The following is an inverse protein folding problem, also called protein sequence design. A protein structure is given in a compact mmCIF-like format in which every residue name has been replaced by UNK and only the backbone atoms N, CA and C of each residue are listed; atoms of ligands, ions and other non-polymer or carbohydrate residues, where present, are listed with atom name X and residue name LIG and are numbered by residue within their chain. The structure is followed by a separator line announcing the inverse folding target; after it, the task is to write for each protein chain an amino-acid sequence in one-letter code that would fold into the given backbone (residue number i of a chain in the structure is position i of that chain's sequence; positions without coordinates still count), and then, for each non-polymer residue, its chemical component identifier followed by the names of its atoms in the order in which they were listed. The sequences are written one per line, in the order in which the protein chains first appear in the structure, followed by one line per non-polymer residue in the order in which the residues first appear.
data_IF_290143019625
#
_entry.id   IF_290143019625
#
_cell.length_a   1.000
_cell.length_b   1.000
_cell.length_c   1.000
_cell.angle_alpha   90.00
_cell.angle_beta   90.00
_cell.angle_gamma   90.00
#
_symmetry.space_group_name_H-M   'P 1'
#
loop_
_entity.id
_entity.type
_entity.pdbx_description
1 polymer ?
#
# COMPACT_ATOMS: atom_id res chain seq x y z
N UNK A 1 -31.18 -30.21 -15.81
CA UNK A 1 -30.22 -30.35 -14.68
C UNK A 1 -28.56 -30.03 -15.04
N UNK A 2 -28.00 -28.93 -14.48
CA UNK A 2 -28.36 -27.85 -14.11
C UNK A 2 -27.91 -26.63 -14.45
N UNK A 3 -28.82 -25.87 -14.59
CA UNK A 3 -28.46 -24.18 -15.03
C UNK A 3 -27.36 -23.70 -14.33
N UNK A 4 -26.73 -23.31 -14.41
CA UNK A 4 -25.58 -22.19 -13.86
C UNK A 4 -25.90 -21.12 -14.32
N UNK A 5 -26.11 -20.48 -13.12
CA UNK A 5 -26.99 -18.90 -12.95
C UNK A 5 -25.59 -17.78 -13.07
N UNK A 6 -25.53 -17.59 -14.22
CA UNK A 6 -24.30 -16.56 -14.28
C UNK A 6 -24.55 -15.00 -13.63
N UNK A 7 -24.56 -15.03 -12.16
CA UNK A 7 -24.87 -13.47 -11.30
C UNK A 7 -24.04 -12.65 -11.79
N UNK A 8 -24.66 -11.27 -12.23
CA UNK A 8 -24.18 -10.40 -13.32
C UNK A 8 -23.37 -9.64 -11.84
N UNK A 9 -22.16 -9.35 -12.52
CA UNK A 9 -21.09 -8.92 -11.17
C UNK A 9 -21.97 -7.44 -10.28
N UNK A 10 -22.39 -7.50 -9.02
CA UNK A 10 -22.18 -5.82 -8.35
C UNK A 10 -20.99 -5.78 -8.37
N UNK A 11 -20.07 -5.06 -8.75
CA UNK A 11 -19.10 -3.75 -8.94
C UNK A 11 -19.67 -2.44 -7.65
N UNK A 12 -19.17 -2.45 -6.89
CA UNK A 12 -19.59 -1.17 -5.64
C UNK A 12 -18.78 -0.12 -6.57
N UNK A 13 -19.49 0.83 -7.15
CA UNK A 13 -19.48 1.77 -7.98
C UNK A 13 -18.70 2.69 -6.74
N UNK A 14 -17.13 2.29 -6.81
CA UNK A 14 -16.16 3.71 -6.08
C UNK A 14 -15.58 3.85 -7.36
N UNK A 15 -15.93 5.25 -7.92
CA UNK A 15 -15.16 6.22 -8.78
C UNK A 15 -15.59 6.46 -10.07
N UNK A 16 -16.54 7.21 -10.29
CA UNK A 16 -16.32 7.77 -11.72
C UNK A 16 -16.17 9.22 -11.39
N UNK A 17 -14.69 10.02 -11.34
CA UNK A 17 -14.29 11.46 -11.33
C UNK A 17 -15.42 12.43 -12.06
N UNK A 18 -15.53 13.14 -10.76
CA UNK A 18 -15.61 14.87 -10.46
C UNK A 18 -14.54 15.08 -11.21
N UNK A 19 -14.73 15.57 -12.28
CA UNK A 19 -14.30 16.42 -13.53
C UNK A 19 -14.72 17.82 -12.65
N UNK A 20 -14.09 18.39 -11.62
CA UNK A 20 -14.57 19.89 -11.93
C UNK A 20 -13.79 20.47 -12.82
N UNK A 21 -14.67 20.91 -14.15
CA UNK A 21 -14.65 21.45 -14.82
C UNK A 21 -14.73 23.01 -14.24
N UNK A 22 -13.95 23.38 -14.09
CA UNK A 22 -13.80 25.19 -13.37
C UNK A 22 -14.53 25.72 -14.98
N UNK A 23 -15.66 26.19 -15.36
CA UNK A 23 -15.74 27.34 -16.59
C UNK A 23 -16.80 28.21 -16.11
N UNK A 24 -16.46 29.78 -16.29
CA UNK A 24 -17.40 30.63 -15.43
C UNK A 24 -18.42 30.61 -16.63
N UNK A 25 -19.34 30.96 -15.56
CA UNK A 25 -20.57 31.56 -16.55
C UNK A 25 -21.27 32.96 -15.73
N UNK A 26 -20.25 34.33 -16.29
CA UNK A 26 -21.31 35.06 -16.31
C UNK A 26 -22.05 35.66 -17.35
N UNK A 27 -23.61 35.46 -17.17
CA UNK A 27 -24.08 36.51 -17.83
C UNK A 27 -25.54 36.96 -16.58
N UNK A 28 -25.88 38.27 -16.79
CA UNK A 28 -27.17 38.89 -15.97
C UNK A 28 -28.36 38.65 -16.54
N UNK A 29 -29.33 39.10 -16.49
CA UNK A 29 -31.06 39.67 -16.53
C UNK A 29 -31.76 38.57 -16.07
N UNK A 30 -33.13 38.80 -15.37
CA UNK A 30 -33.40 40.49 -15.54
C UNK A 30 -34.42 40.20 -14.31
N UNK A 31 -34.83 40.93 -12.96
CA UNK A 31 -36.00 41.24 -12.64
C UNK A 31 -35.90 42.47 -11.63
N UNK A 32 -36.68 43.41 -11.81
CA UNK A 32 -36.24 44.60 -11.11
C UNK A 32 -37.40 45.04 -9.86
N UNK A 33 -37.16 45.54 -8.82
CA UNK A 33 -38.22 46.28 -8.33
C UNK A 33 -37.22 46.93 -6.79
N UNK A 34 -36.69 48.42 -7.34
CA UNK A 34 -37.32 49.50 -7.16
C UNK A 34 -37.26 50.17 -5.20
N UNK A 35 -36.73 50.05 -4.59
CA UNK A 35 -36.78 51.03 -3.75
C UNK A 35 -35.67 52.04 -3.49
N UNK A 36 -36.12 53.29 -3.57
CA UNK A 36 -35.20 54.61 -3.83
C UNK A 36 -34.64 54.95 -2.42
N UNK A 37 -33.31 55.72 -2.23
CA UNK A 37 -32.99 56.62 -1.32
C UNK A 37 -33.35 57.90 -1.01
N UNK A 38 -33.88 58.35 0.57
CA UNK A 38 -33.95 59.19 0.83
C UNK A 38 -33.35 60.26 1.80
N UNK A 39 -32.40 60.85 1.52
CA UNK A 39 -31.92 62.22 1.60
C UNK A 39 -32.19 63.62 2.27
N UNK A 40 -32.59 64.23 3.13
CA UNK A 40 -32.97 65.04 3.32
C UNK A 40 -33.12 65.97 4.71
N UNK A 41 -31.94 66.76 4.52
CA UNK A 41 -32.04 67.85 5.04
C UNK A 41 -32.13 68.44 6.85
N UNK A 42 -31.20 68.96 7.51
CA UNK A 42 -30.98 70.20 8.91
C UNK A 42 -32.43 71.02 8.65
N UNK A 43 -32.02 71.42 9.72
CA UNK A 43 -31.81 72.81 10.16
C UNK A 43 -31.97 73.20 12.00
N UNK A 44 -30.25 73.75 11.80
CA UNK A 44 -30.20 74.37 12.74
C UNK A 44 -30.48 75.68 12.66
N UNK A 45 -31.01 76.57 13.92
CA UNK A 45 -30.60 78.10 13.43
C UNK A 45 -31.12 78.47 15.17
N UNK A 46 -30.26 79.50 15.62
CA UNK A 46 -29.84 80.14 16.71
C UNK A 46 -30.86 81.39 17.20
N UNK A 47 -31.37 81.71 18.41
CA UNK A 47 -32.01 83.42 18.60
C UNK A 47 -31.70 83.41 19.89
N UNK A 48 -31.15 84.19 20.07
CA UNK A 48 -30.84 85.18 21.43
C UNK A 48 -31.88 85.57 21.97
N UNK A 49 -32.14 85.98 22.99
CA UNK A 49 -32.89 87.35 23.53
C UNK A 49 -33.76 87.15 24.44
N UNK A 50 -33.65 87.84 26.00
CA UNK A 50 -34.75 88.82 26.47
C UNK A 50 -35.56 88.44 27.75
N UNK A 51 -34.83 88.91 29.15
CA UNK A 51 -36.04 88.73 30.33
C UNK A 51 -37.31 90.15 29.69
N UNK A 52 -38.25 90.16 30.43
CA UNK A 52 -38.13 90.41 31.96
C UNK A 52 -39.26 89.59 32.54
N UNK A 53 -39.28 89.93 34.04
CA UNK A 53 -40.25 89.66 34.59
C UNK A 53 -41.48 90.07 35.22
N UNK A 54 -42.33 89.42 35.86
CA UNK A 54 -43.51 89.61 36.73
C UNK A 54 -43.28 88.60 37.72
N UNK A 55 -44.51 88.72 38.44
CA UNK A 55 -44.36 88.21 40.16
C UNK A 55 -45.28 87.01 40.20
N UNK A 56 -45.14 86.57 41.49
CA UNK A 56 -45.66 85.07 42.21
C UNK A 56 -47.05 85.44 41.75
N UNK A 57 -48.07 84.28 41.43
CA UNK A 57 -48.81 83.75 42.49
C UNK A 57 -49.24 82.31 42.17
N UNK A 58 -49.41 82.04 43.39
CA UNK A 58 -49.65 80.74 43.84
C UNK A 58 -50.78 79.69 43.14
N UNK A 59 -50.32 78.34 41.76
CA UNK A 59 -51.46 77.81 41.35
C UNK A 59 -51.37 76.75 40.22
N UNK A 60 -49.84 77.04 39.81
CA UNK A 60 -49.36 76.26 38.68
C UNK A 60 -48.09 75.78 38.21
N UNK A 61 -47.40 75.08 40.03
CA UNK A 61 -46.72 74.42 39.93
C UNK A 61 -46.78 72.40 39.59
N UNK A 62 -48.43 72.14 39.86
CA UNK A 62 -48.52 70.87 39.20
C UNK A 62 -48.64 70.37 37.75
N UNK A 63 -48.72 71.36 37.06
CA UNK A 63 -48.83 70.73 35.48
C UNK A 63 -47.48 70.46 35.29
N UNK A 64 -46.21 70.92 35.68
CA UNK A 64 -44.58 70.87 34.95
C UNK A 64 -43.93 69.56 35.85
N UNK A 65 -44.54 69.10 36.98
CA UNK A 65 -44.56 67.92 37.69
C UNK A 65 -45.21 66.65 37.27
N UNK A 66 -46.17 67.18 36.82
CA UNK A 66 -46.98 66.03 36.05
C UNK A 66 -46.34 65.47 34.51
N UNK A 67 -45.59 66.50 33.62
CA UNK A 67 -45.13 66.03 32.20
C UNK A 67 -43.71 65.37 33.25
N UNK A 68 -42.87 65.73 34.11
CA UNK A 68 -41.42 65.23 35.10
C UNK A 68 -41.82 63.80 34.99
N UNK A 69 -43.00 63.74 36.03
CA UNK A 69 -43.36 62.25 36.41
C UNK A 69 -43.72 61.36 35.22
N UNK A 70 -44.64 61.82 34.50
CA UNK A 70 -44.79 61.19 33.21
C UNK A 70 -43.45 61.22 31.96
N UNK A 71 -42.68 62.07 32.25
CA UNK A 71 -41.43 61.52 30.91
C UNK A 71 -40.61 60.64 31.62
N UNK A 72 -40.56 60.80 33.16
CA UNK A 72 -39.78 59.67 34.16
C UNK A 72 -40.69 58.24 33.80
N UNK A 73 -41.84 57.91 34.40
CA UNK A 73 -42.91 57.01 34.43
C UNK A 73 -42.37 56.42 32.24
N UNK A 74 -42.46 56.92 31.49
CA UNK A 74 -42.22 56.68 30.42
C UNK A 74 -40.97 56.07 29.85
N UNK A 75 -39.74 56.82 30.70
CA UNK A 75 -38.32 56.84 30.66
C UNK A 75 -38.22 54.94 31.15
N UNK A 76 -39.01 54.83 32.38
CA UNK A 76 -39.04 53.64 33.18
C UNK A 76 -39.33 52.58 32.57
N UNK A 77 -40.70 52.39 31.52
CA UNK A 77 -41.12 51.81 31.05
C UNK A 77 -40.53 51.55 29.67
N UNK A 78 -39.96 52.20 29.07
CA UNK A 78 -38.95 51.94 27.72
C UNK A 78 -37.73 50.95 28.60
N UNK A 79 -37.40 51.61 29.14
CA UNK A 79 -36.13 50.91 30.43
C UNK A 79 -36.41 49.27 30.76
N UNK A 80 -37.90 48.99 31.09
CA UNK A 80 -38.46 47.56 31.91
C UNK A 80 -38.55 46.87 30.32
N UNK A 81 -39.22 47.70 28.80
CA UNK A 81 -39.44 47.17 28.11
C UNK A 81 -37.86 46.37 27.34
N UNK A 82 -37.16 47.33 27.32
CA UNK A 82 -35.73 47.25 26.40
C UNK A 82 -35.29 45.46 27.84
N UNK A 83 -35.88 45.36 28.74
CA UNK A 83 -34.42 44.77 30.23
C UNK A 83 -35.62 43.58 29.47
N UNK A 84 -36.94 43.48 29.38
CA UNK A 84 -37.93 42.15 29.22
C UNK A 84 -37.62 41.88 27.62
N UNK A 85 -37.08 42.33 26.80
CA UNK A 85 -36.69 41.99 24.98
C UNK A 85 -35.26 41.19 25.20
N UNK A 86 -34.42 41.97 26.14
CA UNK A 86 -32.93 41.86 26.34
C UNK A 86 -32.87 40.10 27.22
N UNK A 87 -34.10 40.50 27.92
CA UNK A 87 -34.16 38.77 28.41
C UNK A 87 -34.48 38.03 28.32
N UNK A 88 -35.91 37.99 27.00
CA UNK A 88 -36.03 37.14 26.32
C UNK A 88 -35.10 36.33 25.45
N UNK A 89 -34.41 37.83 24.79
CA UNK A 89 -33.26 37.22 23.54
C UNK A 89 -32.25 36.59 24.03
N UNK A 90 -31.69 36.83 25.63
CA UNK A 90 -30.67 35.85 26.15
C UNK A 90 -31.33 34.63 26.49
N UNK A 91 -32.48 34.56 27.04
CA UNK A 91 -32.78 32.83 26.94
C UNK A 91 -32.90 32.46 25.80
N UNK A 92 -33.53 32.77 24.55
CA UNK A 92 -33.74 31.72 23.39
C UNK A 92 -31.90 31.95 23.09
N UNK A 93 -31.56 32.66 23.32
CA UNK A 93 -29.62 32.50 22.78
C UNK A 93 -29.49 31.31 23.86
N UNK A 94 -29.36 31.03 25.03
CA UNK A 94 -29.22 29.97 25.64
C UNK A 94 -29.90 28.68 25.21
N UNK A 95 -31.23 28.91 24.71
CA UNK A 95 -32.39 27.26 24.18
C UNK A 95 -31.03 27.20 22.90
N UNK A 96 -30.72 28.20 22.09
CA UNK A 96 -30.54 27.98 20.74
C UNK A 96 -28.82 27.33 20.93
N UNK A 97 -28.23 28.03 21.67
CA UNK A 97 -26.86 27.37 22.10
C UNK A 97 -27.21 26.04 22.67
N UNK A 98 -27.39 25.38 23.66
CA UNK A 98 -28.16 24.52 24.31
C UNK A 98 -28.41 23.04 23.37
N UNK A 99 -29.22 23.88 21.98
CA UNK A 99 -29.51 22.69 20.56
C UNK A 99 -28.78 22.51 20.08
N UNK A 100 -27.69 23.91 19.61
CA UNK A 100 -26.12 23.49 18.94
C UNK A 100 -25.49 22.33 19.37
N UNK A 101 -25.78 22.41 21.24
CA UNK A 101 -24.37 21.62 21.77
C UNK A 101 -25.16 20.55 21.93
N UNK A 102 -26.46 19.94 21.71
CA UNK A 102 -26.82 18.62 21.38
C UNK A 102 -26.82 18.05 20.32
N UNK A 103 -27.15 19.01 19.39
CA UNK A 103 -26.64 18.35 18.11
C UNK A 103 -25.65 18.26 17.72
N UNK A 104 -24.65 18.66 17.69
CA UNK A 104 -23.35 18.75 18.07
C UNK A 104 -22.14 17.30 18.63
N UNK A 105 -23.06 17.00 19.76
CA UNK A 105 -23.15 16.04 20.55
C UNK A 105 -23.28 14.41 19.99
N UNK A 106 -24.87 14.75 19.46
CA UNK A 106 -25.55 13.55 18.75
C UNK A 106 -24.81 13.47 17.17
N UNK A 107 -24.50 14.45 16.41
CA UNK A 107 -23.54 14.17 15.36
C UNK A 107 -22.38 13.87 15.32
N UNK A 108 -21.74 14.01 16.43
CA UNK A 108 -20.04 13.52 16.54
C UNK A 108 -20.09 11.96 17.24
N UNK A 109 -21.58 11.40 17.56
CA UNK A 109 -22.01 10.31 18.28
C UNK A 109 -21.92 9.02 16.51
N UNK A 110 -22.85 9.51 15.79
CA UNK A 110 -23.30 9.42 14.39
C UNK A 110 -22.00 9.22 13.61
N UNK A 111 -20.98 9.76 13.67
CA UNK A 111 -20.34 9.75 13.08
C UNK A 111 -19.39 8.98 13.51
N UNK A 112 -18.88 8.71 14.81
CA UNK A 112 -18.30 7.36 15.26
C UNK A 112 -18.95 5.97 14.69
N UNK A 113 -19.97 5.82 14.77
CA UNK A 113 -20.70 5.01 14.60
C UNK A 113 -20.65 4.24 13.39
N UNK A 114 -20.87 4.99 11.89
CA UNK A 114 -20.69 5.27 11.09
C UNK A 114 -19.11 5.00 10.31
N UNK A 115 -18.26 5.53 10.95
CA UNK A 115 -16.49 5.15 10.78
C UNK A 115 -16.19 3.57 11.33
N UNK A 116 -16.78 3.24 12.03
CA UNK A 116 -17.10 1.80 12.97
C UNK A 116 -17.64 0.83 11.66
N UNK A 117 -18.83 1.22 11.50
CA UNK A 117 -19.60 0.79 10.50
C UNK A 117 -18.78 0.28 9.34
N UNK A 118 -18.11 1.41 8.32
CA UNK A 118 -17.58 0.96 7.51
C UNK A 118 -15.54 0.04 7.69
N UNK A 119 -14.93 0.44 8.95
CA UNK A 119 -14.70 0.03 9.32
C UNK A 119 -14.40 -1.94 9.34
N UNK A 120 -15.71 -1.94 9.81
CA UNK A 120 -16.37 -3.42 9.64
C UNK A 120 -16.53 -4.00 8.26
N UNK A 121 -17.16 -2.95 7.60
CA UNK A 121 -17.44 -3.93 6.38
C UNK A 121 -16.03 -3.84 5.67
N UNK A 122 -14.81 -2.96 5.40
CA UNK A 122 -14.41 -2.76 5.00
C UNK A 122 -13.30 -4.37 4.98
N UNK A 123 -13.35 -4.54 6.62
CA UNK A 123 -12.44 -6.13 7.04
C UNK A 123 -13.36 -7.37 6.59
N UNK A 124 -14.67 -7.23 6.59
CA UNK A 124 -15.22 -8.27 5.58
C UNK A 124 -15.40 -8.19 4.50
N UNK A 125 -15.16 -6.96 3.67
CA UNK A 125 -14.24 -7.29 2.46
C UNK A 125 -13.55 -7.91 2.01
N UNK A 126 -12.49 -7.60 3.17
CA UNK A 126 -10.75 -7.48 2.52
C UNK A 126 -10.80 -8.76 2.80
N UNK A 127 -11.31 -9.42 4.01
CA UNK A 127 -11.72 -11.13 4.20
C UNK A 127 -12.09 -12.35 2.86
N UNK A 128 -13.53 -11.56 2.72
CA UNK A 128 -13.99 -12.27 1.14
C UNK A 128 -12.86 -12.11 0.20
N UNK A 129 -12.50 -10.81 0.25
CA UNK A 129 -11.47 -10.75 -1.29
C UNK A 129 -9.78 -11.89 -1.13
N UNK A 130 -9.60 -12.07 -0.03
CA UNK A 130 -8.34 -12.76 0.38
C UNK A 130 -9.03 -14.47 0.07
N UNK A 131 -10.29 -14.23 0.76
CA UNK A 131 -10.70 -15.97 0.49
C UNK A 131 -10.69 -16.05 -0.91
N UNK A 132 -11.36 -14.95 -1.53
CA UNK A 132 -11.79 -15.42 -3.31
C UNK A 132 -10.09 -15.71 -3.73
N UNK A 133 -9.09 -14.62 -3.87
CA UNK A 133 -7.61 -14.79 -4.22
C UNK A 133 -6.80 -16.16 -4.26
N UNK A 134 -6.70 -16.39 -2.72
CA UNK A 134 -6.56 -17.93 -2.62
C UNK A 134 -7.31 -19.35 -3.16
N UNK A 135 -8.45 -19.09 -3.14
CA UNK A 135 -9.52 -20.11 -3.80
C UNK A 135 -8.71 -19.95 -5.59
N UNK A 136 -8.72 -18.67 -5.90
CA UNK A 136 -8.68 -18.64 -7.47
C UNK A 136 -7.32 -18.97 -7.43
N UNK A 137 -6.04 -19.08 -6.59
CA UNK A 137 -4.53 -19.44 -6.70
C UNK A 137 -4.48 -20.94 -6.86
N UNK A 138 -4.99 -21.44 -5.70
CA UNK A 138 -5.57 -22.87 -5.61
C UNK A 138 -5.95 -23.75 -6.98
N UNK A 139 -7.44 -22.89 -7.64
CA UNK A 139 -7.53 -23.85 -8.89
C UNK A 139 -7.11 -23.56 -10.03
N UNK A 140 -5.74 -22.57 -10.25
CA UNK A 140 -4.79 -22.27 -11.08
C UNK A 140 -3.62 -23.26 -10.77
N UNK A 141 -3.26 -23.66 -9.52
CA UNK A 141 -2.65 -24.45 -8.93
C UNK A 141 -2.75 -25.73 -9.87
N UNK A 142 -3.75 -26.14 -9.37
CA UNK A 142 -4.59 -27.51 -9.62
C UNK A 142 -4.85 -27.78 -10.85
N UNK A 143 -5.32 -26.18 -11.95
CA UNK A 143 -4.98 -26.66 -13.06
C UNK A 143 -3.83 -26.86 -13.71
N UNK A 144 -2.95 -26.56 -13.60
CA UNK A 144 -2.08 -26.34 -13.96
C UNK A 144 -0.84 -27.50 -13.92
N UNK A 145 -0.91 -28.59 -12.69
CA UNK A 145 -0.76 -29.88 -12.34
C UNK A 145 -1.52 -30.89 -12.89
N UNK A 146 -2.74 -30.90 -13.12
CA UNK A 146 -3.61 -31.39 -14.23
C UNK A 146 -3.23 -31.69 -15.88
N UNK A 147 -2.51 -30.13 -15.79
CA UNK A 147 -2.13 -30.24 -17.48
C UNK A 147 -0.65 -30.66 -17.52
N UNK A 148 0.30 -30.20 -16.60
CA UNK A 148 1.41 -31.00 -16.09
C UNK A 148 1.47 -32.65 -16.76
N UNK A 149 0.84 -33.44 -15.54
CA UNK A 149 0.26 -34.99 -15.45
C UNK A 149 0.18 -35.51 -16.90
N UNK A 150 -1.10 -34.37 -17.94
CA UNK A 150 -1.69 -34.71 -19.11
C UNK A 150 -0.52 -35.03 -20.26
N UNK A 151 0.72 -34.01 -19.99
CA UNK A 151 1.74 -33.27 -20.69
C UNK A 151 2.90 -34.79 -20.51
N UNK A 152 2.95 -35.20 -19.49
CA UNK A 152 3.79 -36.41 -19.06
C UNK A 152 3.49 -37.29 -19.86
N UNK A 153 2.38 -37.86 -19.54
CA UNK A 153 1.26 -39.18 -19.97
C UNK A 153 1.79 -39.19 -21.57
N UNK A 154 1.45 -38.06 -22.06
CA UNK A 154 1.86 -37.72 -23.75
C UNK A 154 3.34 -38.22 -24.07
N UNK A 155 4.25 -37.30 -23.12
CA UNK A 155 5.41 -37.86 -23.87
C UNK A 155 5.85 -39.09 -23.42
N UNK A 156 5.53 -40.11 -22.01
CA UNK A 156 5.97 -41.07 -22.21
C UNK A 156 5.25 -41.96 -23.20
N UNK A 157 3.67 -41.91 -23.69
CA UNK A 157 3.30 -42.84 -24.76
C UNK A 157 4.40 -42.25 -26.06
N UNK A 158 4.55 -41.17 -26.34
CA UNK A 158 5.40 -40.90 -27.37
C UNK A 158 6.73 -41.33 -27.49
N UNK A 159 7.69 -41.55 -25.95
CA UNK A 159 8.67 -42.51 -25.61
C UNK A 159 8.47 -43.93 -26.05
N UNK A 160 7.33 -44.57 -25.71
CA UNK A 160 7.22 -45.87 -26.02
C UNK A 160 6.78 -46.17 -27.54
N UNK A 161 5.84 -45.10 -28.25
CA UNK A 161 5.87 -45.56 -29.28
C UNK A 161 7.50 -45.18 -30.29
N UNK A 162 8.29 -44.91 -29.78
CA UNK A 162 9.81 -44.66 -30.35
C UNK A 162 10.24 -45.65 -29.76
N UNK A 163 10.15 -46.07 -28.83
CA UNK A 163 10.78 -47.33 -28.44
C UNK A 163 10.77 -48.43 -29.22
N UNK A 164 9.17 -48.93 -29.25
CA UNK A 164 8.35 -49.82 -30.19
C UNK A 164 8.98 -49.97 -31.71
N UNK A 165 9.05 -48.50 -32.52
CA UNK A 165 9.41 -48.30 -33.78
C UNK A 165 10.80 -48.98 -33.63
N UNK A 166 12.12 -48.64 -32.67
CA UNK A 166 13.67 -48.77 -32.56
C UNK A 166 13.14 -50.47 -32.90
N UNK A 167 12.34 -51.34 -31.98
CA UNK A 167 12.62 -52.18 -31.73
C UNK A 167 11.51 -53.82 -33.02
N UNK A 168 11.02 -52.91 -33.67
CA UNK A 168 10.49 -53.58 -34.77
C UNK A 168 11.71 -53.23 -35.83
N UNK A 169 12.16 -52.20 -36.29
CA UNK A 169 13.17 -51.79 -36.70
C UNK A 169 14.49 -53.05 -36.57
N UNK A 170 14.98 -53.08 -35.71
CA UNK A 170 15.83 -54.28 -35.39
C UNK A 170 15.70 -55.60 -35.45
N UNK A 171 14.26 -56.17 -34.78
CA UNK A 171 13.94 -57.16 -35.71
C UNK A 171 13.59 -57.37 -36.44
N UNK A 172 13.41 -56.68 -37.80
CA UNK A 172 13.11 -56.67 -39.34
C UNK A 172 14.71 -57.09 -39.53
N UNK A 173 16.06 -56.41 -39.12
CA UNK A 173 17.41 -56.01 -39.33
C UNK A 173 17.74 -57.90 -38.82
N UNK A 174 17.56 -58.29 -37.78
CA UNK A 174 18.12 -59.74 -37.30
C UNK A 174 17.38 -60.90 -38.50
N UNK A 175 15.92 -60.44 -38.75
CA UNK A 175 15.41 -61.94 -39.19
C UNK A 175 16.20 -61.66 -40.89
N UNK A 176 16.45 -60.01 -41.65
CA UNK A 176 17.07 -59.77 -42.55
C UNK A 176 18.52 -60.60 -42.19
N UNK A 177 19.23 -60.40 -41.45
CA UNK A 177 20.64 -60.96 -41.52
C UNK A 177 20.69 -62.92 -41.11
N UNK A 178 19.52 -63.14 -40.59
CA UNK A 178 19.56 -64.65 -40.52
C UNK A 178 19.11 -65.24 -41.79
N UNK A 179 18.18 -64.63 -42.48
CA UNK A 179 18.01 -65.05 -43.58
C UNK A 179 19.15 -65.25 -45.22
N UNK A 180 19.95 -64.24 -45.10
CA UNK A 180 21.62 -63.86 -45.14
C UNK A 180 22.30 -65.24 -44.89
N UNK A 181 22.54 -65.28 -43.66
CA UNK A 181 23.49 -65.98 -43.01
C UNK A 181 23.02 -67.64 -43.41
N UNK A 182 21.70 -67.44 -43.34
CA UNK A 182 21.27 -68.97 -43.88
C UNK A 182 21.73 -69.65 -45.38
N UNK A 183 21.39 -68.41 -46.06
CA UNK A 183 21.92 -68.65 -47.68
C UNK A 183 23.44 -68.48 -47.51
N UNK A 184 24.21 -67.86 -47.39
CA UNK A 184 25.97 -67.97 -47.09
C UNK A 184 26.18 -69.54 -46.53
N UNK A 185 25.38 -70.21 -45.55
CA UNK A 185 25.78 -71.13 -44.93
C UNK A 185 25.49 -72.44 -46.46
N UNK A 186 24.52 -72.43 -46.77
CA UNK A 186 24.17 -72.83 -48.23
C UNK A 186 24.59 -73.55 -49.09
N UNK A 187 25.36 -72.46 -49.34
CA UNK A 187 26.18 -71.79 -50.81
C UNK A 187 27.84 -72.59 -50.60
N UNK A 188 28.12 -73.54 -51.23
CA UNK A 188 29.85 -73.95 -51.26
C UNK A 188 30.90 -73.50 -52.36
N UNK A 189 30.16 -72.83 -52.88
CA UNK A 189 31.08 -72.34 -54.09
C UNK A 189 31.88 -71.11 -53.65
N UNK A 190 33.31 -71.39 -53.47
CA UNK A 190 34.05 -69.74 -52.19
C UNK A 190 33.59 -68.87 -53.30
N UNK A 191 33.85 -68.59 -54.68
CA UNK A 191 33.64 -67.54 -55.45
C UNK A 191 32.67 -66.58 -54.79
N UNK A 192 31.08 -67.30 -55.32
CA UNK A 192 29.95 -67.09 -54.86
C UNK A 192 29.72 -66.50 -53.71
N UNK A 193 30.52 -67.29 -52.50
CA UNK A 193 30.46 -66.81 -51.09
C UNK A 193 30.80 -65.71 -50.98
N UNK A 194 32.60 -64.89 -51.82
CA UNK A 194 33.00 -63.75 -51.68
C UNK A 194 32.26 -62.74 -52.05
N UNK A 195 31.13 -63.07 -53.26
CA UNK A 195 30.19 -62.28 -54.48
C UNK A 195 29.03 -61.95 -53.05
N UNK A 196 28.48 -62.60 -52.26
CA UNK A 196 27.82 -62.76 -51.33
C UNK A 196 27.82 -61.66 -49.89
N UNK A 197 29.26 -62.24 -49.46
CA UNK A 197 29.55 -61.40 -48.45
C UNK A 197 30.25 -59.88 -48.62
N UNK A 198 30.35 -59.36 -49.80
CA UNK A 198 30.08 -57.79 -50.66
C UNK A 198 28.83 -57.48 -50.44
N UNK A 199 27.25 -58.32 -50.16
CA UNK A 199 26.12 -57.99 -49.85
C UNK A 199 25.49 -58.19 -49.09
N UNK A 200 26.38 -57.79 -47.50
CA UNK A 200 26.02 -57.95 -46.63
C UNK A 200 25.00 -57.11 -46.25
N UNK A 201 23.70 -56.97 -45.57
CA UNK A 201 22.84 -56.02 -45.10
C UNK A 201 23.78 -55.02 -44.27
N UNK A 202 23.78 -53.82 -44.28
CA UNK A 202 24.04 -52.72 -43.66
C UNK A 202 22.96 -52.56 -42.34
N UNK A 203 23.47 -51.91 -41.23
CA UNK A 203 22.79 -51.96 -40.32
C UNK A 203 21.94 -50.45 -40.34
N UNK A 204 20.25 -50.24 -39.99
CA UNK A 204 19.68 -49.27 -40.26
C UNK A 204 20.05 -48.11 -39.35
N UNK A 205 19.98 -47.21 -39.89
CA UNK A 205 20.18 -45.98 -38.37
C UNK A 205 19.02 -45.62 -37.89
N UNK A 206 18.86 -46.11 -36.20
CA UNK A 206 18.50 -45.94 -35.20
C UNK A 206 17.95 -44.22 -34.83
N UNK A 207 19.05 -43.82 -35.26
CA UNK A 207 19.09 -41.98 -34.82
C UNK A 207 17.80 -41.84 -35.46
N UNK A 208 17.71 -41.74 -37.16
CA UNK A 208 17.03 -41.32 -37.82
C UNK A 208 15.44 -41.64 -37.67
N UNK A 209 15.44 -43.50 -37.10
CA UNK A 209 14.46 -44.17 -37.34
C UNK A 209 13.67 -43.36 -36.08
N UNK A 210 14.60 -43.17 -34.75
CA UNK A 210 13.93 -42.37 -33.60
C UNK A 210 13.19 -40.86 -33.93
N UNK A 211 14.05 -40.54 -34.67
CA UNK A 211 13.77 -39.03 -34.80
C UNK A 211 12.78 -38.83 -36.14
N UNK A 212 12.21 -40.12 -36.19
CA UNK A 212 11.04 -40.15 -37.47
C UNK A 212 9.70 -39.79 -36.49
N UNK A 213 9.48 -39.79 -35.36
CA UNK A 213 8.52 -40.04 -34.72
C UNK A 213 8.28 -38.58 -34.13
N UNK A 214 7.52 -37.87 -34.24
CA UNK A 214 7.44 -35.54 -33.93
C UNK A 214 7.54 -35.79 -32.47
N UNK A 215 8.38 -34.46 -32.31
CA UNK A 215 7.90 -34.65 -30.40
C UNK A 215 6.65 -33.57 -30.15
N UNK A 216 6.02 -33.65 -29.48
CA UNK A 216 4.95 -32.94 -29.32
C UNK A 216 5.34 -31.50 -28.89
N UNK A 217 4.60 -30.51 -29.48
CA UNK A 217 4.87 -29.16 -29.85
C UNK A 217 4.09 -28.55 -28.36
N UNK A 218 4.95 -28.54 -27.22
CA UNK A 218 4.45 -27.72 -25.71
C UNK A 218 4.09 -26.16 -26.27
N UNK A 219 2.84 -26.21 -26.07
CA UNK A 219 2.05 -24.40 -26.61
C UNK A 219 2.43 -24.24 -25.21
N UNK A 220 3.90 -23.29 -25.15
CA UNK A 220 4.10 -22.33 -23.83
C UNK A 220 3.35 -21.78 -22.88
N UNK A 221 2.98 -21.96 -21.49
CA UNK A 221 2.54 -21.44 -20.70
C UNK A 221 2.00 -20.04 -21.18
N UNK A 222 0.80 -19.80 -21.10
CA UNK A 222 0.56 -18.04 -21.33
C UNK A 222 0.42 -17.60 -19.82
N UNK A 223 1.28 -17.21 -19.38
CA UNK A 223 1.49 -16.68 -18.23
C UNK A 223 1.24 -15.59 -18.62
N UNK A 224 0.17 -15.45 -17.86
CA UNK A 224 -1.15 -14.49 -18.21
C UNK A 224 0.23 -13.21 -17.49
N UNK A 225 -0.10 -12.04 -18.11
CA UNK A 225 0.77 -10.86 -18.28
C UNK A 225 0.62 -10.56 -17.08
N UNK A 226 1.20 -9.95 -16.11
CA UNK A 226 1.85 -9.26 -14.53
C UNK A 226 0.97 -8.27 -15.62
N UNK A 227 -0.38 -7.11 -14.83
CA UNK A 227 -0.11 -5.62 -15.25
C UNK A 227 0.95 -5.26 -15.48
N UNK A 228 1.29 -4.81 -16.92
CA UNK A 228 2.46 -4.19 -17.21
C UNK A 228 2.53 -2.63 -16.38
N UNK A 229 3.16 -2.40 -15.13
CA UNK A 229 3.55 -1.33 -14.80
C UNK A 229 4.76 -0.90 -15.64
N UNK A 230 4.37 -0.09 -16.58
CA UNK A 230 5.30 0.51 -17.88
C UNK A 230 7.09 0.68 -17.24
N UNK A 231 7.83 -0.51 -17.47
CA UNK A 231 8.90 -0.58 -17.50
C UNK A 231 9.84 0.09 -18.08
N UNK A 232 10.30 1.33 -17.84
CA UNK A 232 10.83 1.89 -18.86
C UNK A 232 12.60 1.10 -19.28
N UNK A 233 12.31 0.63 -20.39
CA UNK A 233 13.33 0.01 -21.44
C UNK A 233 14.80 0.96 -21.71
N UNK A 234 15.58 0.19 -20.44
CA UNK A 234 16.97 1.05 -20.70
C UNK A 234 17.71 -0.10 -21.62
N UNK A 235 18.51 0.51 -22.65
CA UNK A 235 19.23 -0.70 -23.35
C UNK A 235 20.39 -1.30 -22.81
N UNK A 236 20.31 -2.82 -23.04
CA UNK A 236 21.16 -3.68 -22.29
C UNK A 236 22.55 -3.61 -22.94
N UNK A 237 23.95 -3.34 -21.79
CA UNK A 237 24.69 -3.79 -22.81
C UNK A 237 25.35 -4.95 -22.77
N UNK A 238 26.06 -5.76 -23.85
CA UNK A 238 26.29 -7.00 -24.10
C UNK A 238 27.86 -7.33 -23.26
N UNK A 239 27.64 -8.75 -23.63
CA UNK A 239 28.77 -9.47 -23.59
C UNK A 239 28.89 -10.19 -21.87
N UNK A 240 29.37 -11.47 -22.06
CA UNK A 240 30.15 -12.84 -22.56
C UNK A 240 30.75 -13.40 -21.10
N UNK A 241 30.96 -14.98 -21.44
CA UNK A 241 31.40 -15.39 -20.30
C UNK A 241 31.16 -16.59 -19.27
N UNK A 242 30.50 -17.63 -19.45
CA UNK A 242 30.92 -19.03 -18.58
C UNK A 242 30.53 -19.49 -17.86
N UNK A 243 29.87 -20.65 -18.33
CA UNK A 243 29.33 -22.22 -18.36
C UNK A 243 30.48 -22.45 -17.05
N UNK A 244 29.27 -22.97 -16.12
CA UNK A 244 29.80 -23.82 -15.08
C UNK A 244 28.77 -24.92 -14.19
N UNK A 245 28.48 -26.01 -14.14
CA UNK A 245 27.52 -26.94 -13.76
C UNK A 245 26.54 -26.79 -12.34
N UNK A 246 25.42 -26.77 -12.63
CA UNK A 246 24.40 -26.18 -11.40
C UNK A 246 23.90 -28.17 -10.67
N UNK A 247 24.23 -28.47 -9.87
CA UNK A 247 24.16 -29.41 -9.07
C UNK A 247 23.13 -29.18 -8.40
N UNK A 248 21.75 -29.93 -9.00
CA UNK A 248 20.97 -30.70 -8.04
C UNK A 248 20.89 -30.01 -6.74
N UNK A 249 19.39 -29.88 -6.23
CA UNK A 249 18.45 -29.73 -5.09
C UNK A 249 18.40 -28.56 -4.13
N UNK A 250 17.88 -27.65 -4.37
CA UNK A 250 17.16 -27.01 -3.27
C UNK A 250 15.43 -27.02 -3.12
N UNK A 251 15.39 -27.77 -2.66
CA UNK A 251 14.12 -28.14 -1.78
C UNK A 251 13.55 -27.10 -1.14
N UNK A 252 12.83 -25.78 -1.59
CA UNK A 252 12.00 -24.62 -0.93
C UNK A 252 11.39 -25.17 0.01
N UNK A 253 11.50 -24.92 1.24
CA UNK A 253 10.40 -25.17 2.20
C UNK A 253 9.63 -24.20 2.39
N UNK A 254 8.21 -24.61 2.09
CA UNK A 254 7.18 -23.59 1.61
C UNK A 254 6.61 -23.74 3.03
N UNK A 255 6.81 -24.04 4.08
CA UNK A 255 6.27 -25.32 5.61
C UNK A 255 6.72 -23.95 6.73
N UNK A 256 7.86 -23.00 6.69
CA UNK A 256 7.93 -21.96 7.29
C UNK A 256 7.54 -21.02 7.47
N UNK A 257 6.46 -20.54 6.17
CA UNK A 257 6.09 -19.47 6.17
C UNK A 257 4.73 -19.09 6.77
N UNK A 258 4.02 -20.41 6.91
CA UNK A 258 2.85 -20.52 7.52
C UNK A 258 2.37 -20.41 9.21
N UNK A 259 3.70 -20.36 9.71
CA UNK A 259 3.96 -20.41 10.92
C UNK A 259 3.65 -19.02 11.68
N UNK A 260 4.43 -17.62 10.99
CA UNK A 260 4.23 -16.49 11.00
C UNK A 260 2.93 -15.96 11.23
N UNK A 261 1.84 -16.15 10.23
CA UNK A 261 0.50 -15.16 10.12
C UNK A 261 -0.65 -15.41 11.12
N UNK A 262 -0.34 -16.45 12.26
CA UNK A 262 -1.50 -16.82 13.37
C UNK A 262 -0.95 -16.30 14.74
N UNK A 263 0.24 -15.33 15.03
CA UNK A 263 1.12 -14.70 16.12
C UNK A 263 0.16 -12.43 16.41
N UNK A 264 -0.81 -12.77 15.33
CA UNK A 264 -1.24 -11.61 15.08
C UNK A 264 -2.79 -11.31 15.92
N UNK A 265 -3.27 -12.70 16.41
CA UNK A 265 -4.46 -12.46 16.94
C UNK A 265 -4.54 -12.32 18.95
N UNK A 266 -3.84 -11.40 18.68
CA UNK A 266 -3.76 -11.36 20.02
C UNK A 266 -4.62 -10.25 21.07
N UNK A 267 -6.20 -10.48 21.15
CA UNK A 267 -6.84 -10.07 22.73
C UNK A 267 -6.23 -9.24 23.33
N UNK A 268 -7.55 -7.69 23.04
CA UNK A 268 -7.95 -6.92 24.13
C UNK A 268 -8.85 -7.15 24.37
N UNK A 269 -8.68 -7.54 25.58
CA UNK A 269 -9.26 -8.60 26.73
C UNK A 269 -9.35 -7.19 27.28
N UNK A 270 -10.83 -6.74 27.72
CA UNK A 270 -10.91 -5.69 29.24
C UNK A 270 -10.65 -6.91 30.94
N UNK A 271 -10.09 -5.95 31.28
CA UNK A 271 -9.91 -6.21 32.70
C UNK A 271 -10.36 -5.08 33.34
N UNK A 272 -11.58 -4.50 33.73
CA UNK A 272 -11.85 -4.09 34.70
C UNK A 272 -11.29 -4.71 36.51
N UNK A 273 -10.80 -4.32 37.48
CA UNK A 273 -11.09 -4.43 38.82
C UNK A 273 -10.28 -3.35 39.85
N UNK A 274 -10.79 -2.91 40.56
CA UNK A 274 -10.51 -1.93 41.78
C UNK A 274 -9.28 -2.52 42.43
N UNK A 275 -8.92 -1.19 43.15
CA UNK A 275 -8.12 -1.06 44.58
C UNK A 275 -7.25 -1.88 45.20
N UNK A 276 -6.57 -1.39 45.70
CA UNK A 276 -6.69 -2.10 47.53
C UNK A 276 -4.71 -1.01 47.71
N UNK A 277 -4.52 0.00 48.26
CA UNK A 277 -3.69 0.45 48.94
C UNK A 277 -2.64 -0.38 49.61
N UNK A 278 -1.68 -0.12 50.08
CA UNK A 278 -0.42 -0.33 51.21
C UNK A 278 1.03 -0.15 51.09
N UNK A 279 1.85 0.90 51.47
CA UNK A 279 2.93 0.66 51.95
C UNK A 279 4.11 0.28 51.25
N UNK A 280 5.18 0.85 50.60
CA UNK A 280 6.22 1.68 50.99
C UNK A 280 6.99 0.46 52.15
N UNK A 281 8.42 0.14 51.21
CA UNK A 281 9.62 0.81 51.86
C UNK A 281 11.04 0.55 51.06
N UNK A 282 11.70 1.43 50.52
CA UNK A 282 13.18 1.55 49.46
C UNK A 282 14.05 0.20 49.44
N UNK A 283 14.60 0.52 48.06
CA UNK A 283 15.47 0.93 47.50
C UNK A 283 15.86 1.32 45.86
N UNK A 284 16.54 2.51 46.29
CA UNK A 284 17.23 3.33 45.54
C UNK A 284 18.32 3.15 44.71
N UNK A 285 17.88 2.84 42.78
CA UNK A 285 18.81 3.77 42.71
C UNK A 285 19.15 4.08 40.83
N UNK A 286 18.35 4.52 39.95
CA UNK A 286 18.99 5.40 38.93
C UNK A 286 18.30 5.23 37.59
N UNK A 287 18.11 6.38 37.39
CA UNK A 287 17.60 7.52 36.01
C UNK A 287 16.81 7.21 34.89
N UNK A 288 15.78 7.31 35.79
CA UNK A 288 14.64 8.93 35.27
C UNK A 288 15.17 9.38 33.49
N UNK A 289 14.32 8.69 32.51
CA UNK A 289 14.40 9.53 31.14
C UNK A 289 12.94 9.35 30.64
N UNK A 290 11.52 9.90 31.25
CA UNK A 290 11.05 10.75 30.68
C UNK A 290 10.82 10.48 29.10
N UNK A 291 9.43 9.96 29.07
CA UNK A 291 9.34 10.41 27.85
C UNK A 291 7.38 11.27 27.62
N UNK A 292 7.59 12.09 28.12
CA UNK A 292 6.82 13.31 28.81
C UNK A 292 6.31 13.52 26.84
N UNK A 293 5.44 13.47 26.49
CA UNK A 293 4.22 14.54 25.79
C UNK A 293 4.88 15.37 25.29
N UNK A 294 5.75 15.76 24.46
CA UNK A 294 5.67 16.86 23.82
C UNK A 294 4.87 17.50 22.94
N UNK A 295 3.82 17.82 23.19
CA UNK A 295 2.70 19.19 22.26
C UNK A 295 3.04 20.14 22.89
N UNK A 296 4.27 20.72 22.39
CA UNK A 296 4.32 22.42 22.31
C UNK A 296 3.95 23.11 20.72
N UNK A 297 3.25 24.02 20.38
CA UNK A 297 2.76 24.59 19.40
C UNK A 297 4.38 25.40 19.36
N UNK A 298 5.18 25.20 18.27
CA UNK A 298 6.22 25.65 17.26
C UNK A 298 7.27 24.68 16.38
N UNK A 299 6.78 23.75 16.56
CA UNK A 299 7.75 22.51 15.67
C UNK A 299 7.52 23.65 13.85
N UNK A 300 8.39 24.11 13.42
CA UNK A 300 8.81 24.96 12.47
C UNK A 300 9.29 23.60 11.49
N UNK A 301 8.26 23.25 10.48
CA UNK A 301 9.11 21.96 9.46
C UNK A 301 10.50 21.77 9.72
N UNK A 302 10.82 20.95 10.10
CA UNK A 302 12.15 20.64 9.77
C UNK A 302 12.59 19.89 8.55
N UNK A 303 13.03 20.83 7.78
CA UNK A 303 13.01 20.64 6.48
C UNK A 303 13.75 18.68 6.29
N UNK A 304 12.88 17.55 5.89
CA UNK A 304 13.70 16.35 5.85
C UNK A 304 14.24 16.08 4.59
N UNK A 305 15.84 15.54 4.61
CA UNK A 305 16.50 15.20 3.32
C UNK A 305 16.17 13.50 3.28
N UNK A 306 15.59 13.15 1.65
CA UNK A 306 15.23 11.59 2.22
C UNK A 306 16.97 10.79 0.92
N UNK A 307 17.89 10.40 1.55
CA UNK A 307 18.78 9.57 0.78
C UNK A 307 18.17 8.05 0.24
N UNK A 308 19.01 7.97 -0.61
CA UNK A 308 18.85 6.41 -1.06
C UNK A 308 20.03 6.30 -1.28
N UNK A 309 20.11 5.02 0.08
CA UNK A 309 21.83 4.11 -0.15
C UNK A 309 21.52 2.45 -0.39
N UNK A 310 22.20 2.50 -1.44
CA UNK A 310 22.01 1.13 -2.00
C UNK A 310 23.66 0.04 -1.53
N UNK A 311 23.26 -0.75 -0.80
CA UNK A 311 23.98 -1.97 -0.19
C UNK A 311 24.52 -2.95 -1.09
N UNK A 312 26.08 -3.17 -1.40
CA UNK A 312 26.11 -4.67 -2.13
C UNK A 312 26.53 -5.06 -1.06
N UNK A 313 26.21 -6.41 -1.05
CA UNK A 313 27.14 -7.54 -0.30
C UNK A 313 26.90 -7.88 0.63
N UNK A 314 25.93 -7.54 1.46
CA UNK A 314 24.67 -8.16 2.32
C UNK A 314 24.32 -9.77 1.82
N UNK A 315 24.66 -10.32 2.73
CA UNK A 315 24.25 -12.17 1.82
C UNK A 315 22.72 -12.69 3.14
N UNK A 316 22.74 -11.90 4.38
CA UNK A 316 21.81 -12.40 5.18
C UNK A 316 20.72 -11.41 6.07
N UNK A 317 19.78 -11.90 6.46
CA UNK A 317 19.01 -11.18 6.47
C UNK A 317 19.27 -10.61 8.10
N UNK A 318 20.04 -11.31 8.90
CA UNK A 318 21.05 -11.07 10.20
C UNK A 318 21.77 -9.47 9.97
N UNK A 319 22.31 -9.63 8.76
CA UNK A 319 23.13 -8.43 8.22
C UNK A 319 22.16 -7.18 7.76
N UNK A 320 21.26 -7.56 6.82
CA UNK A 320 20.52 -6.28 6.70
C UNK A 320 20.00 -5.82 8.51
N UNK A 321 19.49 -6.43 9.10
CA UNK A 321 18.88 -6.45 10.37
C UNK A 321 19.92 -5.24 11.27
N UNK A 322 20.95 -5.33 10.77
CA UNK A 322 22.21 -4.91 11.79
C UNK A 322 22.62 -3.47 11.42
N UNK A 323 22.91 -3.60 10.15
CA UNK A 323 22.49 -2.78 9.09
C UNK A 323 21.57 -1.56 9.24
N UNK A 324 20.26 -1.84 8.86
CA UNK A 324 19.43 -0.79 9.53
C UNK A 324 19.03 -0.60 10.89
N UNK A 325 19.55 -1.49 11.76
CA UNK A 325 19.53 -0.73 13.19
C UNK A 325 20.95 0.13 13.04
N UNK A 326 22.01 -0.04 12.61
CA UNK A 326 22.98 0.61 12.56
C UNK A 326 22.64 2.03 12.13
N UNK A 327 22.05 2.13 11.04
CA UNK A 327 21.70 3.11 10.38
C UNK A 327 20.41 4.13 11.21
N UNK A 328 20.16 3.67 12.05
CA UNK A 328 19.08 4.01 13.00
C UNK A 328 19.62 4.77 14.10
N UNK A 329 20.99 4.62 14.75
CA UNK A 329 21.51 4.91 15.62
C UNK A 329 22.13 6.23 15.11
N UNK A 330 22.17 6.38 13.99
CA UNK A 330 22.99 7.70 13.50
C UNK A 330 21.81 8.55 13.85
N UNK A 331 22.95 9.98 14.43
CA UNK A 331 21.94 11.14 15.21
C UNK A 331 21.21 11.60 13.73
N UNK A 332 20.03 12.06 13.62
CA UNK A 332 19.29 12.98 12.76
C UNK A 332 18.26 12.01 11.74
N UNK A 333 18.87 10.58 11.91
CA UNK A 333 17.98 10.03 10.97
C UNK A 333 16.69 9.34 11.93
N UNK A 334 15.58 9.76 10.69
CA UNK A 334 14.22 9.49 11.52
C UNK A 334 13.43 8.24 10.88
N UNK A 335 13.47 7.92 10.10
CA UNK A 335 13.15 6.98 9.38
C UNK A 335 13.94 5.99 7.99
N UNK A 336 13.40 4.83 8.21
CA UNK A 336 14.30 3.88 7.56
C UNK A 336 13.92 2.63 6.58
N UNK A 337 13.28 2.85 5.51
CA UNK A 337 12.90 1.65 4.64
C UNK A 337 13.81 0.59 3.94
N UNK A 338 13.40 -0.23 3.65
CA UNK A 338 14.29 -1.28 3.09
C UNK A 338 13.52 -2.07 2.06
N UNK A 339 14.14 -2.31 0.76
CA UNK A 339 14.28 -2.84 -0.42
C UNK A 339 14.87 -3.54 -0.61
N UNK A 340 14.67 -5.08 -1.37
CA UNK A 340 15.31 -5.71 -2.06
C UNK A 340 15.42 -5.49 -3.78
N UNK A 341 16.74 -4.97 -4.13
CA UNK A 341 16.74 -5.14 -5.57
C UNK A 341 16.83 -5.81 -6.64
N UNK A 342 17.17 -6.13 -8.04
CA UNK A 342 17.12 -7.74 -8.37
C UNK A 342 18.24 -7.95 -8.82
N UNK A 343 19.39 -7.33 -8.33
CA UNK A 343 20.84 -8.19 -8.47
C UNK A 343 21.34 -8.42 -7.32
N UNK A 344 20.53 -8.65 -5.98
CA UNK A 344 20.44 -9.24 -4.45
C UNK A 344 21.22 -7.54 -3.65
N UNK A 345 21.29 -6.42 -4.19
CA UNK A 345 21.46 -5.37 -3.44
C UNK A 345 20.43 -5.13 -2.84
N UNK A 346 20.54 -4.13 -1.85
CA UNK A 346 19.33 -3.57 -0.86
C UNK A 346 19.53 -2.12 -1.18
N UNK A 347 18.22 -1.32 -0.58
CA UNK A 347 17.86 -0.19 -1.21
C UNK A 347 17.58 0.45 0.09
N UNK A 348 17.97 0.80 0.92
CA UNK A 348 17.48 1.61 1.82
C UNK A 348 17.15 2.91 1.73
N UNK A 349 15.59 3.18 2.07
CA UNK A 349 15.06 4.55 2.08
C UNK A 349 15.36 5.40 3.04
N UNK A 350 16.38 6.65 3.09
CA UNK A 350 16.67 6.98 4.47
C UNK A 350 16.14 8.18 4.64
N UNK A 351 15.32 9.05 5.51
CA UNK A 351 15.06 9.84 5.92
C UNK A 351 16.03 10.80 7.45
N UNK A 352 16.41 12.05 7.14
CA UNK A 352 17.24 12.03 7.95
C UNK A 352 17.09 14.03 7.62
N UNK A 353 17.93 14.05 9.01
CA UNK A 353 18.39 15.78 9.04
C UNK A 353 19.37 16.60 8.01
N UNK A 354 19.36 17.63 7.42
CA UNK A 354 20.17 18.18 6.24
C UNK A 354 21.83 18.14 6.77
N UNK A 355 21.73 18.30 8.28
CA UNK A 355 23.47 17.75 8.52
C UNK A 355 23.74 16.50 8.76
N UNK A 356 22.95 15.58 9.01
CA UNK A 356 23.77 14.34 8.81
C UNK A 356 24.51 13.79 7.65
N UNK A 357 25.62 13.71 8.57
CA UNK A 357 26.60 13.06 7.89
C UNK A 357 26.46 11.69 7.13
N UNK A 358 25.73 11.08 6.75
CA UNK A 358 25.42 9.51 6.51
C UNK A 358 26.48 9.17 6.08
N UNK A 359 27.44 8.80 5.04
CA UNK A 359 28.70 8.52 4.18
C UNK A 359 29.81 7.79 5.64
N UNK A 360 29.84 9.23 6.35
CA UNK A 360 30.96 9.08 7.48
C UNK A 360 30.11 8.20 8.25
N UNK A 361 28.88 8.31 8.64
CA UNK A 361 28.59 7.48 9.76
C UNK A 361 28.42 5.54 9.12
N UNK A 362 27.66 5.96 8.12
CA UNK A 362 27.71 3.88 7.54
C UNK A 362 29.40 3.41 7.73
N UNK A 363 30.61 4.34 6.96
CA UNK A 363 32.01 4.09 7.27
C UNK A 363 32.36 3.54 8.75
N UNK A 364 31.89 4.43 9.77
CA UNK A 364 32.18 4.18 10.98
C UNK A 364 31.47 2.94 11.73
N UNK A 365 30.90 1.95 11.01
CA UNK A 365 29.98 1.48 11.83
C UNK A 365 30.41 0.16 11.67
N UNK A 366 31.06 -0.67 13.48
CA UNK A 366 31.64 -1.57 13.14
C UNK A 366 31.34 -3.07 12.58
N UNK A 367 31.81 -3.73 12.42
CA UNK A 367 31.76 -5.27 11.73
C UNK A 367 31.41 -5.02 10.07
N UNK A 368 30.79 -3.94 9.61
CA UNK A 368 30.67 -4.23 8.44
C UNK A 368 31.54 -3.92 7.05
N UNK A 369 32.67 -3.20 7.49
CA UNK A 369 33.82 -2.61 6.74
C UNK A 369 33.18 -2.00 5.27
N UNK A 370 32.35 -1.08 5.55
CA UNK A 370 31.33 -0.72 4.66
C UNK A 370 32.22 0.82 4.10
N UNK A 371 32.68 0.74 2.83
CA UNK A 371 32.97 1.67 2.11
C UNK A 371 31.96 2.21 0.31
N UNK A 372 31.95 3.68 0.64
CA UNK A 372 31.47 4.19 -0.17
C UNK A 372 32.23 4.40 -1.25
N UNK A 373 31.30 3.64 -2.31
CA UNK A 373 31.93 3.49 -4.02
C UNK A 373 31.93 4.72 -5.06
N UNK A 374 30.43 5.40 -4.57
CA UNK A 374 29.61 6.60 -4.96
C UNK A 374 28.83 7.42 -4.23
N UNK A 375 28.92 8.41 -4.30
CA UNK A 375 27.93 9.61 -4.12
C UNK A 375 27.67 10.55 -4.54
N UNK A 376 26.04 10.25 -4.97
CA UNK A 376 25.52 11.51 -5.35
C UNK A 376 24.84 12.35 -5.04
N UNK A 377 24.30 13.55 -5.30
CA UNK A 377 23.03 14.59 -4.76
C UNK A 377 21.84 13.41 -4.05
N UNK A 378 21.70 13.21 -3.05
CA UNK A 378 20.39 12.15 -2.89
C UNK A 378 20.22 10.75 -2.76
N UNK A 379 22.26 9.80 -3.49
CA UNK A 379 21.86 8.55 -3.65
C UNK A 379 23.59 8.34 -2.98
N UNK A 380 23.61 7.24 -2.22
CA UNK A 380 24.93 6.92 -1.74
C UNK A 380 25.03 5.40 -2.54
N UNK A 381 26.15 4.62 -3.20
CA UNK A 381 26.12 3.46 -3.35
C UNK A 381 27.20 2.99 -2.16
N UNK A 382 27.17 1.88 -1.82
CA UNK A 382 27.79 1.35 -0.94
C UNK A 382 28.19 0.22 -1.04
N UNK A 383 29.20 -0.47 -0.30
CA UNK A 383 29.57 -1.96 -0.83
C UNK A 383 30.09 -2.30 0.93
N UNK A 384 29.21 -3.04 1.48
CA UNK A 384 29.58 -3.51 2.96
C UNK A 384 29.65 -5.47 3.18
N UNK A 385 30.55 -5.68 3.81
CA UNK A 385 30.97 -7.10 4.13
C UNK A 385 30.20 -7.83 5.29
N UNK A 386 29.48 -8.76 5.05
CA UNK A 386 28.76 -9.07 6.06
C UNK A 386 29.45 -9.29 7.48
N UNK A 387 29.65 -9.22 8.64
CA UNK A 387 30.71 -9.51 10.04
C UNK A 387 30.84 -10.57 9.92
N UNK A 388 29.67 -11.76 9.63
CA UNK A 388 29.86 -13.58 10.48
C UNK A 388 30.88 -14.31 8.94
N UNK A 389 31.58 -13.28 7.61
CA UNK A 389 32.19 -14.18 6.60
C UNK A 389 33.51 -14.07 6.98
N UNK A 390 34.21 -13.95 8.24
CA UNK A 390 35.58 -13.27 9.26
C UNK A 390 35.73 -14.25 10.12
N UNK A 391 35.48 -15.24 10.69
CA UNK A 391 35.93 -15.59 12.03
C UNK A 391 36.08 -16.88 11.91
#
# INVERSE_FOLDING_TARGET
MADIETRPGVRPAWNTEQETTYMPTETNADDKATVDPIVGAVPAAATSGERPGFSAETGVRRPMKLLAELSRAMQTAAEASRDETMARFTAEAKIVVEDIQGGSTAGAADLRRLADDDVAAIREWSKGEIARIREETDNRIARRKTALDREMEAHATLVQERVDRIGTVVTEFEARMTVFFDRLRAEEDPTRIATMAETMPEPPDLGAVAASIPSPTTTPFESAARPDVSETVVPAPDADTTDAPVDGSSVVDFAAAEAEALVFDGEAGDEDDDEAETASAAAEASAETDHGQNTGPDQHPVERHTTEVTVLGLVSVASIATFKRGLGRVAGVSTIGVASGPDGEFLFTVAHAPGAELAKAITAMPGFGARVSTQSAGTLQIVARDPDVGA
#
